data_IF_431537340733
#
_entry.id   IF_431537340733
#
_cell.length_a   1.000
_cell.length_b   1.000
_cell.length_c   1.000
_cell.angle_alpha   90.00
_cell.angle_beta   90.00
_cell.angle_gamma   90.00
#
_symmetry.space_group_name_H-M   'P 1'
#
loop_
_entity.id
_entity.type
_entity.pdbx_description
1 polymer ?
#
# COMPACT_ATOMS: atom_id res chain seq x y z
N UNK A 1 -11.32 23.50 9.40
CA UNK A 1 -10.12 22.85 9.21
C UNK A 1 -9.81 23.07 7.52
N UNK A 2 -8.43 23.91 7.72
CA UNK A 2 -7.99 24.40 6.10
C UNK A 2 -7.38 22.30 5.72
N UNK A 3 -8.09 21.89 4.76
CA UNK A 3 -7.87 20.68 4.18
C UNK A 3 -6.35 20.81 3.37
N UNK A 4 -5.38 20.88 4.07
CA UNK A 4 -4.17 20.92 3.42
C UNK A 4 -3.56 19.66 2.52
N UNK A 5 -4.16 19.35 1.60
CA UNK A 5 -3.79 18.32 0.72
C UNK A 5 -2.44 18.09 0.28
N UNK A 6 -1.13 19.28 -0.08
CA UNK A 6 -0.01 18.91 0.20
C UNK A 6 0.35 19.19 1.34
N UNK A 7 -0.11 18.76 2.90
CA UNK A 7 0.48 18.39 4.07
C UNK A 7 0.26 16.37 3.96
N UNK A 8 -1.31 16.39 3.65
CA UNK A 8 -1.58 15.11 3.68
C UNK A 8 -0.90 13.90 2.95
N UNK A 9 -0.81 14.47 1.11
CA UNK A 9 0.80 14.10 0.52
C UNK A 9 1.70 14.00 1.07
N UNK A 10 2.45 15.19 1.66
CA UNK A 10 3.59 14.54 1.98
C UNK A 10 3.87 13.80 3.30
N UNK A 11 2.87 13.68 3.66
CA UNK A 11 2.30 12.75 4.81
C UNK A 11 2.80 11.23 4.54
N UNK A 12 1.40 10.89 3.16
CA UNK A 12 1.99 9.55 2.59
C UNK A 12 3.17 9.27 2.22
N UNK A 13 4.08 9.74 2.08
CA UNK A 13 5.22 9.79 1.77
C UNK A 13 6.04 9.39 2.56
N UNK A 14 5.78 9.72 3.77
CA UNK A 14 6.66 9.14 5.06
C UNK A 14 6.00 7.88 5.50
N UNK A 15 4.13 7.46 5.03
CA UNK A 15 4.34 5.47 6.00
C UNK A 15 4.96 4.51 5.83
N UNK A 16 5.51 4.56 7.17
CA UNK A 16 5.99 2.84 6.59
C UNK A 16 5.74 2.30 8.43
N UNK A 17 4.55 1.40 7.58
CA UNK A 17 3.83 1.33 9.05
C UNK A 17 3.75 -0.84 8.97
N UNK A 18 3.36 -1.20 10.01
CA UNK A 18 3.24 -2.76 9.63
C UNK A 18 2.00 -3.20 9.66
N UNK A 19 1.99 -3.45 8.71
CA UNK A 19 0.18 -4.62 8.21
C UNK A 19 0.48 -6.00 8.53
N UNK A 20 -0.87 -6.52 8.57
CA UNK A 20 -1.16 -7.72 9.11
C UNK A 20 -0.31 -8.81 8.14
N UNK A 21 0.21 -8.62 6.63
CA UNK A 21 0.07 -9.13 5.74
C UNK A 21 1.87 -8.42 4.87
N UNK A 22 2.64 -8.09 6.15
CA UNK A 22 3.96 -7.41 5.85
C UNK A 22 3.85 -5.47 5.69
N UNK A 23 4.89 -5.09 5.60
CA UNK A 23 4.72 -3.63 5.97
C UNK A 23 4.62 -2.56 4.49
N UNK A 24 3.66 -1.72 5.22
CA UNK A 24 2.96 -1.03 4.17
C UNK A 24 3.71 0.78 4.04
N UNK A 25 4.31 0.83 2.59
CA UNK A 25 4.75 1.84 2.16
C UNK A 25 4.42 2.25 0.71
N UNK A 26 4.82 3.47 1.05
CA UNK A 26 4.51 4.22 -0.96
C UNK A 26 5.10 4.37 -1.82
N UNK A 27 5.40 3.63 -2.37
CA UNK A 27 6.23 4.48 -3.90
C UNK A 27 5.72 5.60 -4.73
N UNK A 28 6.95 6.37 -5.09
CA UNK A 28 6.38 7.46 -6.23
C UNK A 28 6.30 6.55 -7.48
N UNK A 29 5.20 6.55 -8.33
CA UNK A 29 5.34 6.25 -9.58
C UNK A 29 4.65 7.26 -10.58
N UNK A 30 5.07 7.58 -11.83
CA UNK A 30 4.62 8.28 -13.03
C UNK A 30 5.51 9.31 -12.96
N UNK A 31 5.21 10.23 -13.71
CA UNK A 31 5.99 11.56 -13.98
C UNK A 31 6.85 12.30 -13.10
N UNK A 32 7.78 12.49 -13.26
CA UNK A 32 8.08 13.97 -12.38
C UNK A 32 7.50 15.04 -12.08
N UNK A 33 6.80 15.25 -10.69
CA UNK A 33 6.14 16.64 -10.61
C UNK A 33 4.39 15.62 -10.31
N UNK A 34 4.16 14.60 -10.92
CA UNK A 34 2.68 14.45 -11.09
C UNK A 34 3.14 12.65 -10.86
N UNK A 35 3.68 12.58 -9.29
CA UNK A 35 3.67 11.06 -9.24
C UNK A 35 2.82 10.66 -8.32
N UNK A 36 2.14 9.45 -8.50
CA UNK A 36 1.01 8.92 -7.39
C UNK A 36 1.78 8.19 -6.44
N UNK A 37 0.89 8.25 -5.43
CA UNK A 37 1.31 7.02 -3.99
C UNK A 37 0.56 5.70 -4.45
N UNK A 38 1.88 4.90 -4.64
CA UNK A 38 1.59 3.52 -5.15
C UNK A 38 1.84 2.63 -3.66
N UNK A 39 1.77 1.29 -3.47
CA UNK A 39 1.80 0.50 -2.61
C UNK A 39 1.70 -0.72 -3.38
N UNK A 40 3.09 -1.54 -3.38
CA UNK A 40 3.10 -2.98 -3.63
C UNK A 40 2.71 -3.94 -2.45
N UNK A 41 1.75 -4.24 -3.01
CA UNK A 41 1.26 -5.66 -1.16
C UNK A 41 1.91 -6.38 -1.70
N UNK A 42 2.13 -7.33 -1.03
CA UNK A 42 2.29 -9.32 -0.61
C UNK A 42 1.16 -9.83 -1.46
N UNK A 43 0.75 -10.11 -2.70
CA UNK A 43 -0.24 -11.01 -3.20
C UNK A 43 -0.07 -12.51 -3.34
N UNK A 44 -0.93 -13.10 -2.75
CA UNK A 44 -0.85 -15.14 -2.57
C UNK A 44 -1.61 -15.48 -3.72
N UNK A 45 -1.74 -16.62 -4.27
CA UNK A 45 -2.87 -17.56 -5.11
C UNK A 45 -2.73 -18.29 -3.68
N UNK A 46 -4.28 -18.70 -3.54
CA UNK A 46 -4.56 -19.49 -2.51
C UNK A 46 -5.48 -20.33 -3.07
N UNK A 47 -5.67 -21.71 -2.69
CA UNK A 47 -6.68 -22.78 -2.71
C UNK A 47 -7.93 -23.04 -1.78
N UNK A 48 -8.76 -22.85 -1.94
CA UNK A 48 -10.04 -23.74 -0.71
C UNK A 48 -9.65 -25.09 -0.89
N UNK A 49 -9.34 -25.82 0.47
CA UNK A 49 -9.40 -27.31 0.39
C UNK A 49 -10.30 -27.21 1.72
N UNK A 50 -11.62 -28.14 1.43
CA UNK A 50 -12.69 -28.72 3.14
C UNK A 50 -12.79 -27.62 3.91
N UNK A 51 -13.24 -26.19 3.36
CA UNK A 51 -13.58 -25.28 3.69
C UNK A 51 -12.34 -24.36 4.73
N UNK A 52 -11.33 -24.76 4.11
CA UNK A 52 -9.98 -23.63 4.58
C UNK A 52 -9.55 -23.05 3.60
N UNK A 53 -8.50 -22.31 3.85
CA UNK A 53 -7.75 -21.62 2.74
C UNK A 53 -6.56 -22.58 2.83
N UNK A 54 -6.01 -22.68 1.85
CA UNK A 54 -4.46 -23.79 1.80
C UNK A 54 -3.63 -22.81 0.67
N UNK A 55 -2.37 -22.99 0.56
CA UNK A 55 -1.14 -22.51 -0.25
C UNK A 55 -1.77 -23.68 -1.41
N UNK A 56 -1.20 -22.75 -2.64
CA UNK A 56 -1.42 -23.84 -3.93
C UNK A 56 -1.04 -25.09 -3.99
#
# INVERSE_FOLDING_TARGET
GKNNSKAIQKALWGVKVDGVNGDIAFIKQGPVGKESAQNVPNVYVVTIKNGKVALP
#
